data_IF_780418074892
#
_entry.id   IF_780418074892
#
_cell.length_a   1.000
_cell.length_b   1.000
_cell.length_c   1.000
_cell.angle_alpha   90.00
_cell.angle_beta   90.00
_cell.angle_gamma   90.00
#
_symmetry.space_group_name_H-M   'P 1'
#
loop_
_entity.id
_entity.type
_entity.pdbx_description
1 polymer ?
#
# COMPACT_ATOMS: atom_id res chain seq x y z
N UNK A 1 2.72 -33.63 -11.06
CA UNK A 1 1.40 -33.96 -11.41
C UNK A 1 0.19 -34.58 -10.72
N UNK A 2 0.34 -35.03 -9.76
CA UNK A 2 -1.08 -35.05 -9.06
C UNK A 2 -2.11 -34.27 -8.43
N UNK A 3 -0.69 -33.07 -7.37
CA UNK A 3 -0.99 -32.04 -7.01
C UNK A 3 -1.95 -30.65 -8.29
N UNK A 4 -1.64 -30.84 -9.72
CA UNK A 4 -2.18 -30.38 -10.51
C UNK A 4 -3.20 -31.02 -10.68
N UNK A 5 -3.45 -32.22 -10.63
CA UNK A 5 -4.59 -32.71 -10.85
C UNK A 5 -5.94 -32.62 -9.91
N UNK A 6 -5.61 -32.85 -8.74
CA UNK A 6 -6.08 -32.89 -7.54
C UNK A 6 -6.69 -31.07 -7.15
N UNK A 7 -5.93 -30.19 -7.83
CA UNK A 7 -6.79 -28.98 -7.91
C UNK A 7 -7.54 -28.42 -9.15
N UNK A 8 -7.32 -29.63 -9.85
CA UNK A 8 -8.74 -29.14 -11.09
C UNK A 8 -9.46 -29.53 -10.51
N UNK A 9 -9.87 -31.06 -9.95
CA UNK A 9 -11.09 -31.98 -9.67
C UNK A 9 -11.93 -30.66 -8.69
N UNK A 10 -12.97 -30.51 -9.54
CA UNK A 10 -14.30 -29.54 -8.71
C UNK A 10 -14.98 -30.61 -8.08
N UNK A 11 -15.28 -32.05 -7.95
CA UNK A 11 -15.30 -32.66 -7.13
C UNK A 11 -14.90 -32.91 -5.93
N UNK A 12 -13.75 -32.51 -5.66
CA UNK A 12 -13.18 -32.43 -4.03
C UNK A 12 -13.60 -30.78 -3.62
N UNK A 13 -13.38 -31.27 -2.22
CA UNK A 13 -13.53 -29.87 -1.16
C UNK A 13 -12.47 -29.07 -1.80
N UNK A 14 -13.40 -27.74 -1.14
CA UNK A 14 -12.34 -26.45 -1.36
C UNK A 14 -10.94 -26.96 -0.41
N UNK A 15 -11.40 -27.34 0.56
CA UNK A 15 -10.28 -27.65 1.89
C UNK A 15 -9.06 -28.20 1.22
N UNK A 16 -9.79 -29.57 0.36
CA UNK A 16 -8.80 -30.35 -0.28
C UNK A 16 -7.78 -29.59 -1.33
N UNK A 17 -8.48 -28.41 -2.41
CA UNK A 17 -8.09 -28.50 -3.53
C UNK A 17 -7.04 -26.95 -2.83
N UNK A 18 -7.35 -26.46 -1.42
CA UNK A 18 -6.35 -25.69 -0.89
C UNK A 18 -5.07 -26.04 -0.57
N UNK A 19 -5.53 -27.27 0.48
CA UNK A 19 -4.00 -28.16 0.27
C UNK A 19 -3.29 -28.47 -0.33
N UNK A 20 -3.85 -28.65 -1.77
CA UNK A 20 -2.81 -29.32 -3.20
C UNK A 20 -2.26 -28.34 -3.40
N UNK A 21 -2.90 -26.56 -3.50
CA UNK A 21 -2.14 -25.44 -3.83
C UNK A 21 -1.34 -25.01 -2.61
N UNK A 22 -1.37 -25.22 -1.88
CA UNK A 22 -0.08 -24.72 -0.77
C UNK A 22 1.15 -25.83 -0.53
N UNK A 23 0.55 -27.31 -0.97
CA UNK A 23 1.54 -27.97 -1.29
C UNK A 23 2.48 -27.96 -2.27
N UNK A 24 1.62 -27.60 -3.42
CA UNK A 24 2.54 -27.16 -4.93
C UNK A 24 3.21 -25.48 -4.91
N UNK A 25 2.82 -24.52 -3.93
CA UNK A 25 3.59 -23.49 -4.16
C UNK A 25 4.89 -23.80 -2.97
N UNK A 26 4.28 -24.73 -2.15
CA UNK A 26 6.09 -24.87 -0.74
C UNK A 26 6.90 -26.05 -1.91
N UNK A 27 6.28 -26.93 -2.73
CA UNK A 27 7.26 -27.09 -3.59
C UNK A 27 8.18 -26.94 -4.47
N UNK A 28 8.03 -25.43 -4.80
CA UNK A 28 8.26 -24.48 -5.53
C UNK A 28 9.97 -24.53 -4.78
N UNK A 29 10.03 -24.46 -3.48
CA UNK A 29 11.41 -24.50 -3.00
C UNK A 29 12.56 -25.57 -3.13
N UNK A 30 12.28 -26.51 -3.50
CA UNK A 30 12.42 -28.28 -3.77
C UNK A 30 13.50 -28.61 -5.02
N UNK A 31 13.61 -26.93 -5.86
CA UNK A 31 14.57 -27.03 -7.00
C UNK A 31 14.17 -27.15 -7.81
N UNK A 32 15.49 -27.92 -8.78
CA UNK A 32 15.25 -27.47 -10.89
C UNK A 32 14.11 -28.62 -10.95
N UNK A 33 13.99 -29.74 -10.49
CA UNK A 33 12.83 -30.63 -11.30
C UNK A 33 12.02 -30.24 -11.01
N UNK A 34 11.37 -28.64 -10.54
CA UNK A 34 10.15 -28.49 -10.87
C UNK A 34 9.98 -27.21 -11.61
N UNK A 35 11.00 -26.67 -11.69
CA UNK A 35 10.94 -26.07 -13.39
C UNK A 35 9.87 -26.39 -14.52
N UNK A 36 10.54 -27.83 -14.92
CA UNK A 36 9.70 -28.23 -15.64
C UNK A 36 8.33 -28.16 -16.00
N UNK A 37 7.72 -28.01 -14.52
CA UNK A 37 6.27 -27.91 -13.78
C UNK A 37 5.80 -26.54 -14.56
N UNK A 38 6.52 -25.52 -14.30
CA UNK A 38 6.48 -24.23 -14.36
C UNK A 38 5.22 -23.77 -14.88
N UNK A 39 5.10 -24.07 -16.19
CA UNK A 39 4.10 -23.81 -17.22
C UNK A 39 3.10 -24.59 -16.99
N UNK A 40 2.70 -25.96 -16.48
CA UNK A 40 1.54 -26.37 -16.25
C UNK A 40 0.46 -25.83 -14.72
N UNK A 41 1.87 -25.29 -13.74
CA UNK A 41 1.25 -24.67 -12.55
C UNK A 41 0.68 -23.16 -12.99
N UNK A 42 1.34 -22.74 -14.02
CA UNK A 42 0.89 -21.15 -14.19
C UNK A 42 -0.28 -21.51 -14.96
N UNK A 43 -0.64 -22.59 -16.01
CA UNK A 43 -1.93 -22.65 -16.71
C UNK A 43 -3.12 -23.00 -15.32
N UNK A 44 -2.45 -24.14 -14.63
CA UNK A 44 -3.61 -24.15 -13.04
C UNK A 44 -4.04 -22.96 -12.58
N UNK A 45 -3.19 -22.29 -12.21
CA UNK A 45 -3.54 -20.75 -11.80
C UNK A 45 -3.91 -19.61 -12.16
N UNK A 46 -4.11 -19.56 -13.72
CA UNK A 46 -5.01 -19.07 -14.69
C UNK A 46 -6.39 -19.45 -14.36
N UNK A 47 -6.54 -20.84 -14.49
CA UNK A 47 -7.98 -21.91 -14.20
C UNK A 47 -8.40 -21.27 -12.98
N UNK A 48 -7.63 -21.39 -11.79
CA UNK A 48 -8.17 -20.91 -10.54
C UNK A 48 -8.43 -19.66 -10.29
N UNK A 49 -7.68 -18.47 -10.55
CA UNK A 49 -8.36 -17.30 -10.99
C UNK A 49 -9.77 -16.95 -10.98
N UNK A 50 -10.38 -17.87 -11.79
CA UNK A 50 -11.64 -17.65 -12.44
C UNK A 50 -12.86 -18.91 -11.28
N UNK A 51 -12.03 -19.96 -10.39
CA UNK A 51 -12.77 -20.56 -9.39
C UNK A 51 -14.31 -20.31 -8.84
N UNK A 52 -14.86 -20.79 -8.15
CA UNK A 52 -16.34 -20.18 -7.94
C UNK A 52 -15.62 -20.18 -6.02
N UNK A 53 -14.93 -20.18 -5.66
CA UNK A 53 -14.61 -20.14 -4.35
C UNK A 53 -13.49 -19.38 -4.49
N UNK A 54 -13.97 -17.68 -3.54
CA UNK A 54 -13.14 -16.68 -3.52
C UNK A 54 -11.56 -16.98 -2.91
N UNK A 55 -11.43 -18.02 -1.77
CA UNK A 55 -10.18 -18.42 -1.39
C UNK A 55 -9.19 -18.79 -2.29
N UNK A 56 -9.85 -19.95 -2.95
CA UNK A 56 -8.98 -19.97 -4.55
C UNK A 56 -8.46 -19.19 -5.32
N UNK A 57 -9.60 -17.97 -5.83
CA UNK A 57 -9.49 -17.33 -6.87
C UNK A 57 -7.98 -16.28 -6.11
N UNK A 58 -8.45 -16.14 -5.05
CA UNK A 58 -7.16 -14.74 -4.12
C UNK A 58 -6.11 -15.51 -4.32
N UNK A 59 -5.97 -16.53 -3.82
CA UNK A 59 -4.27 -17.46 -3.93
C UNK A 59 -3.83 -17.74 -5.10
N UNK A 60 -4.93 -18.13 -5.95
CA UNK A 60 -4.27 -17.98 -7.56
C UNK A 60 -3.83 -16.35 -7.65
N UNK A 61 -4.40 -15.86 -8.13
CA UNK A 61 -4.05 -14.13 -8.36
C UNK A 61 -3.05 -13.87 -7.48
N UNK A 62 -2.84 -14.48 -6.27
CA UNK A 62 -1.64 -13.38 -5.61
C UNK A 62 -0.46 -14.53 -6.14
N UNK A 63 -0.25 -15.72 -6.66
CA UNK A 63 0.88 -16.54 -7.26
C UNK A 63 1.00 -16.05 -8.35
N UNK A 64 0.16 -15.61 -9.43
CA UNK A 64 0.36 -15.33 -10.57
C UNK A 64 0.76 -13.84 -10.57
N UNK A 65 0.39 -13.24 -9.28
CA UNK A 65 1.02 -11.15 -9.38
C UNK A 65 2.24 -11.79 -8.81
N UNK A 66 2.53 -12.01 -8.57
CA UNK A 66 4.68 -12.86 -7.77
C UNK A 66 5.12 -13.19 -9.06
N UNK A 67 4.25 -13.84 -9.90
CA UNK A 67 5.05 -14.47 -11.07
C UNK A 67 5.17 -13.10 -12.14
N UNK A 68 4.51 -12.07 -11.95
CA UNK A 68 4.86 -11.25 -13.02
C UNK A 68 3.62 -11.29 -13.80
N UNK A 69 2.50 -12.21 -14.31
CA UNK A 69 1.48 -12.75 -15.12
C UNK A 69 0.59 -11.47 -15.64
N UNK A 70 0.88 -11.45 -17.30
CA UNK A 70 0.29 -10.51 -17.73
C UNK A 70 -1.53 -11.01 -17.50
N UNK A 71 -1.93 -12.40 -17.40
CA UNK A 71 -3.38 -12.32 -17.15
C UNK A 71 -3.70 -11.93 -15.84
N UNK A 72 -2.64 -12.39 -14.81
CA UNK A 72 -3.45 -11.77 -13.50
C UNK A 72 -3.48 -10.10 -13.55
N UNK A 73 -1.99 -9.61 -14.60
CA UNK A 73 -2.27 -8.30 -14.53
C UNK A 73 -3.84 -7.32 -14.77
N UNK A 74 -4.49 -7.84 -16.10
CA UNK A 74 -5.58 -7.65 -16.72
C UNK A 74 -6.67 -7.51 -15.82
N UNK A 75 -6.85 -8.70 -15.24
CA UNK A 75 -7.57 -9.29 -14.10
C UNK A 75 -7.89 -8.24 -13.09
N UNK A 76 -7.01 -8.06 -12.49
CA UNK A 76 -6.17 -6.85 -11.09
C UNK A 76 -7.10 -5.61 -11.45
N UNK A 77 -6.21 -5.11 -12.92
CA UNK A 77 -6.51 -4.04 -13.43
C UNK A 77 -8.15 -3.30 -13.73
N UNK A 78 -8.77 -4.63 -14.28
CA UNK A 78 -10.33 -4.23 -14.72
C UNK A 78 -11.04 -4.72 -13.11
N UNK A 79 -10.43 -5.50 -12.30
CA UNK A 79 -10.95 -5.05 -10.51
C UNK A 79 -11.02 -3.84 -10.22
N UNK A 80 -10.22 -2.98 -10.52
CA UNK A 80 -10.33 -1.67 -10.26
C UNK A 80 -10.91 -0.48 -11.01
N UNK A 81 -11.08 -1.10 -12.26
CA UNK A 81 -12.20 -0.11 -13.38
C UNK A 81 -13.59 -0.74 -12.88
N UNK A 82 -14.12 -2.08 -12.94
CA UNK A 82 -15.18 -2.51 -12.82
C UNK A 82 -15.37 -3.55 -11.25
N UNK A 83 -15.23 -2.86 -10.35
CA UNK A 83 -15.05 -3.76 -9.00
C UNK A 83 -16.32 -4.24 -8.60
N UNK A 84 -17.70 -4.10 -8.72
CA UNK A 84 -18.89 -4.94 -8.62
C UNK A 84 -18.27 -6.55 -9.10
N UNK A 85 -18.03 -6.66 -10.24
CA UNK A 85 -18.29 -8.23 -10.56
C UNK A 85 -16.56 -9.01 -10.50
N UNK A 86 -15.68 -8.32 -9.49
CA UNK A 86 -14.31 -8.29 -9.87
C UNK A 86 -13.81 -9.32 -8.88
N UNK A 87 -12.90 -10.38 -9.43
CA UNK A 87 -12.96 -11.88 -8.72
C UNK A 87 -12.34 -11.38 -7.14
N UNK A 88 -11.54 -9.82 -6.67
CA UNK A 88 -10.88 -9.66 -5.61
C UNK A 88 -12.01 -8.36 -5.17
N UNK A 89 -11.84 -8.08 -4.47
CA UNK A 89 -12.01 -6.27 -3.99
C UNK A 89 -11.04 -5.41 -4.30
N UNK A 90 -11.18 -4.40 -4.35
CA UNK A 90 -10.14 -3.35 -5.08
C UNK A 90 -9.21 -2.74 -4.17
N UNK A 91 -9.08 -2.75 -2.74
CA UNK A 91 -7.67 -3.19 -2.10
C UNK A 91 -6.99 -4.28 -2.23
N UNK A 92 -7.25 -5.38 -2.33
CA UNK A 92 -6.71 -7.10 -2.99
C UNK A 92 -6.16 -6.46 -4.26
N UNK A 93 -6.69 -5.87 -5.22
CA UNK A 93 -5.98 -5.26 -6.43
C UNK A 93 -4.70 -4.82 -6.17
N UNK A 94 -4.91 -3.51 -6.08
CA UNK A 94 -3.89 -2.56 -5.34
C UNK A 94 -2.62 -3.10 -4.83
N UNK A 95 -3.10 -3.99 -4.02
CA UNK A 95 -2.21 -4.73 -3.05
C UNK A 95 -1.35 -6.11 -3.89
N UNK A 96 -2.06 -6.37 -4.75
CA UNK A 96 -1.35 -7.46 -5.85
C UNK A 96 -0.51 -6.80 -6.88
N UNK A 97 -1.29 -5.91 -6.95
CA UNK A 97 -0.72 -5.12 -8.43
C UNK A 97 0.97 -4.52 -8.10
N UNK A 98 0.61 -3.89 -7.12
CA UNK A 98 2.11 -3.72 -6.12
C UNK A 98 3.06 -4.92 -6.36
N UNK A 99 2.95 -6.22 -6.24
CA UNK A 99 3.85 -6.90 -6.26
C UNK A 99 4.81 -6.75 -7.38
N UNK A 100 4.11 -6.47 -8.57
CA UNK A 100 4.71 -6.44 -9.48
C UNK A 100 5.15 -5.12 -10.08
N UNK A 101 6.76 -4.93 -9.62
CA UNK A 101 7.76 -4.00 -9.85
C UNK A 101 7.56 -3.41 -11.42
N UNK A 102 7.70 -4.30 -12.53
CA UNK A 102 7.24 -3.94 -13.83
C UNK A 102 6.18 -2.96 -14.49
N UNK A 103 5.11 -3.51 -13.82
CA UNK A 103 3.84 -3.40 -13.91
C UNK A 103 3.31 -2.03 -14.73
N UNK A 104 3.70 -0.59 -13.93
CA UNK A 104 3.03 0.57 -14.32
C UNK A 104 2.35 0.69 -13.11
N UNK A 105 1.73 -0.21 -12.33
CA UNK A 105 1.22 -0.25 -11.51
C UNK A 105 0.60 0.89 -10.86
N UNK A 106 1.86 2.06 -10.37
CA UNK A 106 1.87 3.20 -9.66
C UNK A 106 1.33 3.65 -10.74
N UNK A 107 1.33 4.06 -12.22
CA UNK A 107 0.68 4.95 -12.59
C UNK A 107 -0.83 4.64 -12.87
N UNK A 108 -1.37 3.68 -13.08
CA UNK A 108 -2.32 2.92 -12.82
C UNK A 108 -3.59 3.45 -11.62
N UNK A 109 -2.81 3.00 -10.59
CA UNK A 109 -3.29 3.66 -9.33
C UNK A 109 -3.30 5.10 -9.26
N UNK A 110 -2.53 5.75 -9.44
CA UNK A 110 -2.46 7.15 -9.50
C UNK A 110 -3.76 8.10 -10.28
N UNK A 111 -3.90 7.25 -11.85
CA UNK A 111 -4.63 7.94 -12.65
C UNK A 111 -6.19 7.27 -11.80
N UNK A 112 -6.41 6.25 -11.20
CA UNK A 112 -7.53 5.52 -10.75
C UNK A 112 -7.97 6.29 -9.51
N UNK A 113 -6.89 6.94 -8.45
CA UNK A 113 -7.35 7.38 -7.10
C UNK A 113 -8.21 7.57 -6.38
N UNK A 114 -9.46 8.52 -7.18
CA UNK A 114 -10.39 9.19 -7.05
C UNK A 114 -11.53 8.33 -7.18
N UNK A 115 -10.99 7.21 -7.54
CA UNK A 115 -12.25 6.25 -8.18
C UNK A 115 -12.42 5.14 -6.72
N UNK A 116 -11.32 4.82 -6.10
CA UNK A 116 -11.04 3.61 -5.29
C UNK A 116 -11.91 4.14 -4.09
N UNK A 117 -12.52 2.80 -3.75
CA UNK A 117 -12.99 2.71 -2.81
C UNK A 117 -11.95 3.40 -1.55
N UNK A 118 -12.88 3.47 -0.09
CA UNK A 118 -11.69 4.24 1.27
C UNK A 118 -10.94 3.51 1.29
N UNK A 119 -10.89 1.68 1.54
CA UNK A 119 -9.98 0.95 1.97
C UNK A 119 -8.52 0.74 0.68
N UNK A 120 -9.59 0.64 -0.32
CA UNK A 120 -8.82 0.40 -1.74
C UNK A 120 -7.41 2.14 -2.00
N UNK A 121 -7.72 3.10 -1.26
CA UNK A 121 -7.06 3.95 -1.06
C UNK A 121 -6.14 4.37 -0.50
N UNK A 122 -6.06 3.56 0.69
CA UNK A 122 -5.10 3.01 1.61
C UNK A 122 -3.88 2.63 1.42
N UNK A 123 -4.58 1.54 0.26
CA UNK A 123 -3.17 -0.01 -0.09
C UNK A 123 -2.68 1.31 -1.25
N UNK A 124 -3.18 2.00 -2.15
CA UNK A 124 -3.20 2.56 -2.87
C UNK A 124 -1.55 3.87 -2.37
N UNK A 125 -1.93 4.23 -1.08
CA UNK A 125 -0.70 4.90 -0.53
C UNK A 125 0.16 4.50 -0.01
N UNK A 126 0.26 3.22 0.10
CA UNK A 126 1.39 2.73 0.61
C UNK A 126 2.08 2.08 -0.89
N UNK A 127 1.73 1.47 -1.67
CA UNK A 127 2.25 1.59 -3.57
C UNK A 127 2.50 2.64 -3.95
N UNK A 128 1.65 3.85 -3.70
CA UNK A 128 2.12 5.12 -4.45
C UNK A 128 3.33 5.77 -3.13
N UNK A 129 3.53 5.52 -2.33
CA UNK A 129 4.60 5.88 -1.34
C UNK A 129 5.69 5.04 -1.71
N UNK A 130 5.77 4.94 -2.42
CA UNK A 130 7.54 4.26 -3.12
C UNK A 130 7.83 4.34 -4.34
N UNK A 131 6.39 5.26 -5.05
CA UNK A 131 6.82 5.82 -6.79
C UNK A 131 6.81 7.61 -6.40
N UNK A 132 8.51 7.76 -7.01
CA UNK A 132 8.80 8.97 -6.89
C UNK A 132 8.12 10.08 -7.67
N UNK A 133 7.01 9.70 -8.87
CA UNK A 133 6.00 9.83 -9.40
C UNK A 133 4.85 10.76 -8.56
N UNK A 134 4.60 10.38 -7.62
CA UNK A 134 3.45 10.24 -7.08
C UNK A 134 3.75 11.77 -5.85
N UNK A 135 4.84 12.13 -5.87
CA UNK A 135 5.14 12.80 -4.41
C UNK A 135 4.13 13.81 -5.19
N UNK A 136 3.74 15.48 -5.74
CA UNK A 136 2.28 15.78 -5.61
C UNK A 136 1.32 15.51 -5.64
N UNK A 137 0.80 14.33 -5.73
CA UNK A 137 -0.65 13.71 -5.16
C UNK A 137 -0.36 13.54 -4.17
N UNK A 138 0.63 12.71 -3.22
CA UNK A 138 0.65 12.63 -1.71
C UNK A 138 0.52 14.15 -0.71
N UNK A 139 1.30 15.19 -1.39
CA UNK A 139 1.75 16.34 -0.97
C UNK A 139 0.55 17.00 -0.63
N UNK A 140 -0.39 17.13 -1.61
CA UNK A 140 -2.11 17.44 -2.13
C UNK A 140 -2.88 16.64 -1.39
N UNK A 141 -2.65 15.12 -0.76
CA UNK A 141 -3.73 14.48 0.31
C UNK A 141 -3.11 14.59 1.96
N UNK A 142 -1.80 15.18 2.13
CA UNK A 142 -2.15 15.64 3.31
C UNK A 142 -2.53 16.73 3.66
N UNK A 143 -2.38 17.63 2.82
CA UNK A 143 -2.87 19.18 2.64
C UNK A 143 -4.65 19.08 3.03
N UNK A 144 -5.18 18.37 2.44
CA UNK A 144 -6.42 18.26 1.66
C UNK A 144 -7.14 17.63 3.32
N UNK A 145 -8.06 18.63 3.47
CA UNK A 145 -8.91 18.23 5.08
C UNK A 145 -10.15 17.51 4.93
N UNK A 146 -10.59 17.52 4.05
CA UNK A 146 -11.85 16.30 3.20
C UNK A 146 -11.12 15.22 3.08
N UNK A 147 -10.05 14.86 3.18
CA UNK A 147 -9.65 13.60 3.44
C UNK A 147 -9.43 13.08 4.96
N UNK A 148 -9.97 12.03 5.27
CA UNK A 148 -9.99 11.42 6.99
C UNK A 148 -8.52 11.70 7.43
N UNK A 149 -8.21 12.23 8.72
CA UNK A 149 -7.05 11.87 8.77
C UNK A 149 -6.24 11.09 9.08
N UNK A 150 -7.07 9.57 8.92
CA UNK A 150 -6.76 8.37 9.10
C UNK A 150 -5.50 8.48 7.67
N UNK A 151 -6.11 8.51 6.60
CA UNK A 151 -5.60 8.43 5.54
C UNK A 151 -4.39 9.43 5.08
N UNK A 152 -4.66 11.13 5.87
CA UNK A 152 -3.76 11.90 5.55
C UNK A 152 -2.30 11.12 6.41
N UNK A 153 -2.36 10.82 7.40
CA UNK A 153 -1.58 10.30 8.47
C UNK A 153 -0.56 9.20 7.83
N UNK A 154 -1.20 8.25 7.23
CA UNK A 154 -0.32 6.96 5.66
C UNK A 154 0.33 8.11 4.97
N UNK A 155 -0.60 8.99 4.61
CA UNK A 155 -0.34 9.43 3.02
C UNK A 155 1.24 10.82 3.48
N UNK A 156 1.22 10.82 4.94
CA UNK A 156 2.38 11.72 5.16
C UNK A 156 3.19 10.90 5.57
N UNK A 157 3.95 9.83 5.96
CA UNK A 157 4.58 8.61 6.45
C UNK A 157 5.37 8.09 5.17
N UNK A 158 4.61 7.87 4.16
CA UNK A 158 4.51 7.63 2.55
C UNK A 158 5.54 8.86 1.79
N UNK A 159 4.72 9.87 2.37
CA UNK A 159 5.67 11.09 1.23
C UNK A 159 6.81 11.51 2.25
N UNK A 160 6.90 11.42 3.54
CA UNK A 160 8.63 11.09 4.28
C UNK A 160 9.46 10.50 3.70
N UNK A 161 9.00 9.12 3.46
CA UNK A 161 9.90 7.81 3.31
C UNK A 161 10.67 8.24 1.94
N UNK A 162 9.82 8.50 0.90
CA UNK A 162 10.41 8.74 -0.64
C UNK A 162 10.97 10.18 -0.44
N UNK A 163 10.30 11.36 -0.25
CA UNK A 163 11.03 12.53 -0.35
C UNK A 163 10.65 13.35 1.05
N UNK A 164 12.01 13.25 1.87
CA UNK A 164 11.79 14.48 2.81
C UNK A 164 12.05 15.86 2.79
N UNK A 165 12.20 16.22 1.65
CA UNK A 165 12.58 17.41 1.62
C UNK A 165 11.06 18.12 1.55
N UNK A 166 10.05 17.19 0.54
CA UNK A 166 8.67 17.92 -0.12
C UNK A 166 8.20 17.97 1.40
N UNK A 167 7.84 16.29 2.35
CA UNK A 167 7.10 16.02 3.54
C UNK A 167 7.68 17.63 4.54
N UNK A 168 8.52 17.99 4.67
CA UNK A 168 8.81 19.06 5.43
C UNK A 168 8.50 20.26 4.98
N UNK A 169 8.54 20.75 3.65
CA UNK A 169 7.67 21.79 2.65
C UNK A 169 6.11 21.69 3.51
N UNK A 170 5.48 20.62 3.27
CA UNK A 170 3.81 20.37 3.21
C UNK A 170 3.46 19.90 4.47
N UNK A 171 4.85 19.64 5.51
CA UNK A 171 4.75 19.86 6.86
C UNK A 171 4.29 21.45 7.48
N UNK A 172 5.42 22.19 7.22
CA UNK A 172 5.29 23.46 7.32
C UNK A 172 4.22 24.20 7.39
N UNK A 173 2.99 23.91 5.86
CA UNK A 173 2.11 24.28 5.62
C UNK A 173 1.08 23.91 6.50
N UNK A 174 0.89 22.17 7.01
CA UNK A 174 0.06 22.07 7.61
C UNK A 174 0.12 22.83 9.22
N UNK A 175 1.04 22.43 9.45
CA UNK A 175 1.70 23.02 10.98
C UNK A 175 1.07 24.67 11.18
N UNK A 176 0.93 25.42 10.36
CA UNK A 176 0.90 26.96 10.02
C UNK A 176 -0.27 26.85 10.04
N UNK A 177 -0.77 25.99 9.56
CA UNK A 177 -2.96 26.61 9.57
C UNK A 177 -3.60 26.32 10.26
N UNK A 178 -3.75 27.66 11.61
CA UNK A 178 -4.60 26.96 12.61
C UNK A 178 -6.01 26.37 12.31
N UNK A 179 -6.56 26.48 11.62
CA UNK A 179 -8.04 25.32 10.91
C UNK A 179 -7.24 24.24 11.13
N UNK A 180 -6.23 23.45 10.77
CA UNK A 180 -5.97 21.67 10.78
C UNK A 180 -6.24 21.53 12.06
N UNK A 181 -6.22 19.78 11.72
CA UNK A 181 -6.99 19.32 13.80
C UNK A 181 -5.41 18.94 14.43
N UNK A 182 -5.76 19.93 15.64
CA UNK A 182 -4.29 19.44 16.83
C UNK A 182 -3.72 18.10 16.88
N UNK A 183 -4.73 17.24 16.83
CA UNK A 183 -3.86 15.35 16.68
C UNK A 183 -3.31 15.80 15.52
N UNK A 184 -4.01 15.74 14.02
CA UNK A 184 -2.60 15.51 13.14
C UNK A 184 -1.84 16.19 13.30
N UNK A 185 -1.68 17.77 13.43
CA UNK A 185 -0.76 18.63 13.50
C UNK A 185 0.57 17.40 14.29
N UNK A 186 -0.05 16.93 15.94
CA UNK A 186 1.23 16.17 16.80
C UNK A 186 1.26 14.86 15.31
N UNK A 187 0.73 14.63 15.08
CA UNK A 187 1.32 13.33 14.35
C UNK A 187 2.31 13.26 13.61
N UNK A 188 2.22 14.92 12.76
CA UNK A 188 3.47 15.76 12.31
C UNK A 188 4.26 16.05 12.63
N UNK A 189 4.38 16.78 13.79
CA UNK A 189 5.53 16.93 14.68
C UNK A 189 6.47 15.76 15.28
N UNK A 190 5.48 14.62 15.84
CA UNK A 190 5.96 13.04 15.75
C UNK A 190 6.55 12.59 14.62
N UNK A 191 6.16 12.51 13.33
CA UNK A 191 6.91 11.92 12.06
C UNK A 191 8.03 12.87 12.13
N UNK A 192 8.42 14.31 12.23
CA UNK A 192 9.63 15.43 11.92
C UNK A 192 10.67 14.50 13.35
N UNK A 193 10.38 14.15 13.98
CA UNK A 193 11.48 13.41 14.88
C UNK A 193 12.57 12.98 14.78
N UNK A 194 12.45 11.99 13.43
CA UNK A 194 13.02 11.24 12.84
C UNK A 194 13.51 11.40 11.03
N UNK A 195 13.62 12.91 10.71
CA UNK A 195 14.10 13.64 10.38
C UNK A 195 15.68 14.19 9.88
N UNK A 196 16.30 14.05 9.27
CA UNK A 196 17.57 14.85 9.06
C UNK A 196 17.21 16.70 9.53
N UNK A 197 18.84 16.86 10.29
CA UNK A 197 18.29 18.19 10.68
C UNK A 197 18.15 19.60 9.72
N UNK A 198 19.02 18.89 8.48
CA UNK A 198 18.45 20.01 7.20
C UNK A 198 17.34 20.15 7.01
N UNK A 199 16.31 19.12 7.47
CA UNK A 199 14.80 19.30 6.99
C UNK A 199 13.94 19.73 8.51
N UNK A 200 14.74 20.44 9.44
CA UNK A 200 14.54 20.57 10.53
C UNK A 200 13.22 21.88 10.67
N UNK A 201 12.30 21.23 12.11
CA UNK A 201 10.77 22.18 11.33
C UNK A 201 11.05 23.45 12.88
N UNK A 202 11.97 23.26 13.59
CA UNK A 202 11.75 24.07 14.70
C UNK A 202 11.09 25.43 14.50
N UNK A 203 10.86 26.58 13.99
CA UNK A 203 10.48 27.54 13.67
C UNK A 203 8.99 27.48 14.20
N UNK A 204 8.97 26.40 12.87
CA UNK A 204 6.76 26.53 12.76
C UNK A 204 6.29 25.22 13.61
N UNK A 205 7.30 24.39 14.36
CA UNK A 205 6.45 23.27 15.62
C UNK A 205 6.58 24.65 16.86
N UNK A 206 7.58 25.31 17.24
CA UNK A 206 7.88 26.07 18.28
C UNK A 206 6.62 27.15 17.94
N UNK A 207 6.55 28.16 16.40
CA UNK A 207 5.31 28.66 16.73
C UNK A 207 3.87 27.83 16.82
N UNK A 208 3.55 26.26 16.60
CA UNK A 208 2.54 26.24 16.33
C UNK A 208 2.20 26.29 17.82
N UNK A 209 2.99 25.30 18.53
CA UNK A 209 2.50 25.29 19.76
C UNK A 209 2.35 26.11 21.18
N UNK A 210 2.88 27.79 20.66
CA UNK A 210 2.66 28.80 20.89
C UNK A 210 0.95 29.23 21.12
N UNK A 211 0.70 28.71 19.61
CA UNK A 211 -0.63 29.19 19.44
C UNK A 211 -1.67 28.77 19.83
N UNK A 212 -1.56 27.18 20.05
CA UNK A 212 -2.63 26.14 20.54
C UNK A 212 -2.64 25.84 22.06
N UNK A 213 -4.07 25.93 22.20
CA UNK A 213 -4.57 25.22 23.59
C UNK A 213 -4.78 24.10 23.97
N UNK A 214 -3.96 22.95 22.63
CA UNK A 214 -4.24 21.82 22.66
C UNK A 214 -3.41 21.29 23.26
N UNK A 215 -3.54 20.26 24.55
CA UNK A 215 -2.09 19.76 25.20
C UNK A 215 -1.48 18.76 24.05
N UNK A 216 -2.41 17.63 23.46
CA UNK A 216 -1.55 16.80 22.63
C UNK A 216 -0.31 17.41 21.52
N UNK A 217 -0.97 18.41 20.99
CA UNK A 217 0.14 19.35 19.97
C UNK A 217 1.40 19.70 20.91
N UNK A 218 1.08 20.34 22.25
CA UNK A 218 2.33 20.25 23.19
C UNK A 218 3.08 19.73 23.67
N UNK A 219 2.28 18.50 23.96
CA UNK A 219 3.22 17.65 24.12
C UNK A 219 4.28 16.52 22.96
N UNK A 220 3.81 16.80 21.49
CA UNK A 220 4.35 16.41 20.75
C UNK A 220 5.39 17.53 20.58
N UNK A 221 5.44 18.51 20.75
CA UNK A 221 6.45 19.62 20.47
C UNK A 221 7.48 19.47 21.78
N UNK A 222 6.82 19.56 22.61
CA UNK A 222 8.14 19.38 23.54
C UNK A 222 8.84 17.80 23.80
N UNK A 223 8.36 16.24 22.72
CA UNK A 223 9.00 15.44 22.74
C UNK A 223 9.82 15.88 21.47
N UNK A 224 9.36 16.42 20.77
CA UNK A 224 10.28 16.83 19.28
C UNK A 224 11.78 17.71 19.83
N UNK A 225 11.48 18.80 20.83
CA UNK A 225 12.83 19.42 21.66
C UNK A 225 13.45 18.55 22.08
N UNK A 226 13.04 17.89 22.91
CA UNK A 226 14.12 17.10 23.99
C UNK A 226 14.44 15.69 23.14
N UNK A 227 13.81 15.40 21.87
CA UNK A 227 15.24 14.04 21.30
C UNK A 227 16.72 14.47 20.81
N UNK A 228 17.29 13.73 20.61
CA UNK A 228 18.56 13.89 20.40
C UNK A 228 18.65 13.89 19.18
N UNK A 229 19.24 14.87 18.53
CA UNK A 229 19.36 14.77 17.62
C UNK A 229 20.47 14.14 16.54
N UNK A 230 20.44 13.18 15.61
CA UNK A 230 21.51 12.79 15.21
C UNK A 230 22.45 13.36 14.92
N UNK A 231 23.94 13.27 14.63
CA UNK A 231 24.63 14.02 13.80
C UNK A 231 24.62 13.40 12.56
N UNK A 232 24.81 14.15 11.41
CA UNK A 232 25.58 14.17 10.23
C UNK A 232 26.29 12.75 9.95
#
# INVERSE_FOLDING_TARGET
PYLLDLLGRKTETVAVRRAALDMLTTAEFVGGAFLDFRPQVIEAMRALAEDKSPVLRQKALEYLAQENDDYARDILTEALNTPENAPVGQAKAVQLLGLDDHANAADLVRNQFEQLSPAAREEAVHLLGTDPKSVPLLSNLVKDKTVGEKLRRVTAAGLKAIDSERFAQTARDVLADRSDSATFKAAIVGMAQTMSPVHALDTVIDAAQRHTKSKTLKDAARRYFAAPRKPE
#
